data_IF_915948253445
#
_entry.id   IF_915948253445
#
_cell.length_a   1.000
_cell.length_b   1.000
_cell.length_c   1.000
_cell.angle_alpha   90.00
_cell.angle_beta   90.00
_cell.angle_gamma   90.00
#
_symmetry.space_group_name_H-M   'P 1'
#
loop_
_entity.id
_entity.type
_entity.pdbx_description
1 polymer ?
#
# COMPACT_ATOMS: atom_id res chain seq x y z
N UNK A 1 2.31 -26.92 4.83
CA UNK A 1 3.69 -26.04 4.84
C UNK A 1 3.02 -24.77 4.89
N UNK A 2 3.09 -23.82 5.90
CA UNK A 2 2.90 -22.46 5.75
C UNK A 2 4.16 -21.51 4.62
N UNK A 3 3.34 -21.15 3.36
CA UNK A 3 4.00 -20.50 2.34
C UNK A 3 4.60 -19.42 3.25
N UNK A 4 5.30 -18.63 3.46
CA UNK A 4 6.20 -17.44 3.46
C UNK A 4 5.25 -15.92 3.05
N UNK A 5 5.19 -15.53 4.00
CA UNK A 5 4.53 -14.20 3.13
C UNK A 5 5.17 -13.76 1.72
N UNK A 6 4.16 -13.61 1.26
CA UNK A 6 5.30 -12.86 -0.02
C UNK A 6 6.00 -11.46 0.27
N UNK A 7 7.06 -11.07 -0.39
CA UNK A 7 7.56 -9.41 -0.45
C UNK A 7 6.91 -8.38 -0.97
N UNK A 8 6.34 -8.76 -1.72
CA UNK A 8 5.49 -8.04 -2.76
C UNK A 8 3.92 -7.92 -3.00
N UNK A 9 3.42 -6.95 -3.51
CA UNK A 9 2.23 -7.15 -3.61
C UNK A 9 1.88 -6.47 -5.34
N UNK A 10 0.57 -6.88 -5.81
CA UNK A 10 0.30 -6.12 -7.26
C UNK A 10 -0.60 -4.96 -6.55
N UNK A 11 -0.40 -3.57 -7.08
CA UNK A 11 -1.63 -2.71 -6.96
C UNK A 11 -2.16 -2.57 -7.87
N UNK A 12 -3.38 -1.86 -8.19
CA UNK A 12 -4.35 -1.79 -8.84
C UNK A 12 -4.84 -0.64 -8.66
N UNK A 13 -4.31 -0.04 -9.21
CA UNK A 13 -5.37 1.54 -9.16
C UNK A 13 -6.26 1.86 -10.55
N UNK A 14 -7.46 2.69 -10.37
CA UNK A 14 -8.24 3.33 -11.70
C UNK A 14 -7.38 4.84 -11.72
N UNK A 15 -6.47 4.71 -13.39
CA UNK A 15 -6.35 5.78 -13.84
C UNK A 15 -6.77 7.04 -13.56
N UNK A 16 -6.73 8.04 -12.81
CA UNK A 16 -7.60 9.45 -12.37
C UNK A 16 -7.92 9.75 -13.70
N UNK A 17 -6.81 10.01 -14.94
CA UNK A 17 -7.65 10.73 -16.70
C UNK A 17 -8.18 9.76 -16.80
N UNK A 18 -7.74 8.29 -17.01
CA UNK A 18 -8.20 7.49 -18.51
C UNK A 18 -9.40 6.46 -17.57
N UNK A 19 -9.54 6.32 -16.68
CA UNK A 19 -10.82 4.83 -15.96
C UNK A 19 -10.03 4.02 -15.99
N UNK A 20 -8.80 3.72 -16.43
CA UNK A 20 -8.11 2.38 -17.24
C UNK A 20 -7.68 2.03 -15.72
N UNK A 21 -7.60 0.53 -15.46
CA UNK A 21 -7.03 0.30 -14.82
C UNK A 21 -5.28 0.31 -14.68
N UNK A 22 -4.59 0.55 -13.60
CA UNK A 22 -2.96 0.66 -13.72
C UNK A 22 -2.41 0.05 -12.12
N UNK A 23 -1.71 -1.31 -12.95
CA UNK A 23 -1.25 -1.90 -12.26
C UNK A 23 0.48 -1.44 -11.67
N UNK A 24 0.88 -1.43 -10.32
CA UNK A 24 2.65 -1.16 -10.14
C UNK A 24 2.40 -3.02 -8.93
N UNK A 25 3.74 -3.03 -8.97
CA UNK A 25 4.49 -4.16 -8.08
C UNK A 25 5.24 -3.20 -6.84
N UNK A 26 4.83 -3.88 -5.73
CA UNK A 26 5.21 -3.04 -4.40
C UNK A 26 5.76 -3.48 -3.10
N UNK A 27 6.23 -3.63 -2.59
CA UNK A 27 6.38 -3.84 -1.22
C UNK A 27 5.84 -3.55 -0.49
N UNK A 28 5.60 -4.70 0.64
CA UNK A 28 4.31 -4.79 1.76
C UNK A 28 4.78 -5.05 3.15
N UNK A 29 3.94 -4.42 3.79
CA UNK A 29 4.13 -5.20 5.00
C UNK A 29 2.65 -5.36 6.26
N UNK A 30 2.57 -5.72 7.16
CA UNK A 30 1.06 -6.02 7.46
C UNK A 30 1.12 -5.69 8.73
N UNK A 31 0.03 -5.18 9.10
CA UNK A 31 -0.04 -4.76 10.91
C UNK A 31 -1.71 -5.06 11.05
N UNK A 32 -1.98 -5.56 12.46
CA UNK A 32 -3.38 -5.92 12.52
C UNK A 32 -4.65 -5.81 11.40
N UNK A 33 -4.09 -6.79 10.68
CA UNK A 33 -5.01 -7.29 9.54
C UNK A 33 -5.02 -6.31 7.99
N UNK A 34 -4.29 -5.32 8.25
CA UNK A 34 -4.38 -4.31 6.83
C UNK A 34 -2.97 -4.68 6.13
N UNK A 35 -3.05 -4.16 5.58
CA UNK A 35 -1.92 -3.60 4.16
C UNK A 35 -1.09 -2.69 4.37
N UNK A 36 -0.16 -2.50 4.46
CA UNK A 36 0.68 -1.43 4.14
C UNK A 36 1.77 -1.13 2.93
N UNK A 37 1.72 0.17 2.28
CA UNK A 37 3.01 0.12 1.38
C UNK A 37 3.92 1.39 1.57
N UNK A 38 4.96 1.82 0.96
CA UNK A 38 5.80 3.15 1.25
C UNK A 38 5.85 3.91 -0.18
N UNK A 39 5.39 5.05 -0.47
CA UNK A 39 5.56 5.65 -2.04
C UNK A 39 6.73 6.67 -1.55
N UNK A 40 7.58 5.79 -1.94
CA UNK A 40 9.49 6.74 -2.12
C UNK A 40 8.87 7.80 -2.53
N UNK A 41 8.36 8.61 -3.67
CA UNK A 41 7.86 9.42 -4.55
C UNK A 41 6.70 10.48 -4.07
N UNK A 42 6.67 9.84 -2.67
CA UNK A 42 4.62 10.37 -1.69
C UNK A 42 3.70 10.76 -2.88
N UNK A 43 3.26 12.16 -2.72
CA UNK A 43 2.44 12.27 -3.63
C UNK A 43 2.76 12.66 -4.82
N UNK A 44 4.05 12.52 -5.67
CA UNK A 44 4.24 12.56 -6.93
C UNK A 44 4.11 11.63 -7.42
N UNK A 45 3.65 9.99 -7.05
CA UNK A 45 3.46 8.70 -7.48
C UNK A 45 2.37 8.72 -8.32
N UNK A 46 1.92 8.41 -9.55
CA UNK A 46 0.98 8.37 -10.34
C UNK A 46 -0.36 7.26 -9.50
N UNK A 47 0.44 6.31 -9.15
CA UNK A 47 -0.90 5.33 -8.17
C UNK A 47 -1.14 6.05 -6.89
N UNK A 48 -0.39 6.67 -6.28
CA UNK A 48 -1.06 7.77 -4.76
C UNK A 48 -1.84 8.64 -5.86
N UNK A 49 -1.79 9.53 -7.01
CA UNK A 49 -2.87 10.18 -7.25
C UNK A 49 -3.84 9.89 -7.44
N UNK A 50 -3.99 8.81 -7.77
CA UNK A 50 -4.92 7.92 -8.62
C UNK A 50 -5.57 6.96 -7.36
N UNK A 51 -5.44 6.45 -6.01
CA UNK A 51 -6.17 5.89 -5.25
C UNK A 51 -6.75 7.20 -4.43
N UNK A 52 -6.00 8.70 -4.38
CA UNK A 52 -6.90 9.96 -3.91
C UNK A 52 -8.23 9.85 -4.62
N UNK A 53 -7.81 9.73 -5.99
CA UNK A 53 -9.12 10.48 -6.67
C UNK A 53 -10.16 9.14 -7.01
N UNK A 54 -9.45 7.83 -6.97
CA UNK A 54 -10.54 6.48 -6.59
C UNK A 54 -9.76 5.47 -5.20
N UNK A 55 -10.31 5.52 -4.18
CA UNK A 55 -9.93 4.76 -2.99
C UNK A 55 -9.53 3.05 -3.39
N UNK A 56 -10.85 2.81 -4.01
CA UNK A 56 -10.97 1.23 -4.52
C UNK A 56 -10.15 0.83 -5.13
N UNK A 57 -9.26 -0.44 -4.66
CA UNK A 57 -8.08 -0.64 -4.98
C UNK A 57 -8.21 -2.48 -5.34
N UNK A 58 -6.99 -3.26 -6.48
CA UNK A 58 -7.35 -4.30 -6.12
C UNK A 58 -5.88 -4.51 -5.83
N UNK A 59 -5.62 -5.59 -4.85
CA UNK A 59 -4.91 -6.45 -4.12
C UNK A 59 -4.44 -7.54 -4.92
N UNK A 60 -3.31 -7.63 -5.38
CA UNK A 60 -2.96 -9.14 -5.49
C UNK A 60 -1.72 -9.62 -4.76
N UNK A 61 -1.63 -10.32 -3.42
CA UNK A 61 -0.45 -10.87 -3.04
C UNK A 61 -0.20 -12.77 -2.52
N UNK A 62 0.68 -12.73 -3.45
CA UNK A 62 1.15 -14.40 -3.77
C UNK A 62 -0.28 -15.05 -4.59
N UNK A 63 -0.57 -15.98 -3.38
CA UNK A 63 -2.00 -16.78 -4.44
C UNK A 63 -3.39 -15.34 -4.29
N UNK A 64 -3.34 -14.45 -3.08
CA UNK A 64 -4.85 -14.44 -2.34
C UNK A 64 -4.72 -13.35 -3.81
N UNK A 65 -6.11 -12.65 -4.22
CA UNK A 65 -6.37 -11.41 -5.03
C UNK A 65 -7.92 -11.42 -4.24
N UNK A 66 -7.68 -9.67 -3.50
CA UNK A 66 -9.21 -9.08 -2.89
C UNK A 66 -8.93 -7.49 -3.49
N UNK A 67 -9.94 -7.35 -3.07
CA UNK A 67 -10.57 -5.51 -3.02
C UNK A 67 -10.08 -5.00 -1.98
N UNK A 68 -9.86 -3.98 -1.84
CA UNK A 68 -9.38 -3.01 -0.71
C UNK A 68 -9.67 -1.18 -1.02
N UNK A 69 -9.77 -0.80 -0.02
CA UNK A 69 -9.87 0.62 0.34
C UNK A 69 -8.43 1.05 0.94
N UNK A 70 -7.66 1.49 0.34
CA UNK A 70 -6.78 2.74 0.42
C UNK A 70 -6.78 3.84 0.65
N UNK A 71 -5.65 4.70 1.84
CA UNK A 71 -6.33 5.59 2.05
C UNK A 71 -4.23 5.73 2.51
N UNK A 72 -3.95 7.57 2.47
CA UNK A 72 -2.44 7.74 2.47
C UNK A 72 -2.89 7.88 3.98
N UNK A 73 -1.83 7.39 4.85
CA UNK A 73 -1.74 7.82 6.53
C UNK A 73 -1.18 9.19 6.23
N UNK A 74 -1.79 10.03 7.34
CA UNK A 74 -1.59 11.65 8.27
C UNK A 74 -0.63 11.39 8.85
N UNK A 75 0.88 11.74 8.82
CA UNK A 75 1.87 11.25 9.63
C UNK A 75 1.68 12.31 10.77
N UNK A 76 1.06 13.49 10.44
CA UNK A 76 0.54 14.94 11.25
C UNK A 76 -0.38 13.93 12.05
N UNK A 77 -1.53 13.38 12.35
CA UNK A 77 -2.21 13.34 12.68
C UNK A 77 -2.29 11.86 13.25
N UNK A 78 -1.65 10.81 12.68
CA UNK A 78 -1.25 9.71 13.07
C UNK A 78 0.18 9.16 13.07
N UNK A 79 0.98 9.92 13.98
CA UNK A 79 2.62 10.01 13.76
C UNK A 79 2.87 8.50 14.35
N UNK A 80 2.25 7.73 15.15
CA UNK A 80 2.42 6.48 15.95
C UNK A 80 2.60 5.56 14.55
N UNK A 81 1.74 5.27 13.66
CA UNK A 81 1.12 4.53 12.78
C UNK A 81 1.74 4.53 11.69
N UNK A 82 2.33 5.86 11.37
CA UNK A 82 3.48 6.35 10.43
C UNK A 82 4.80 5.84 10.89
N UNK A 83 5.15 5.88 11.84
CA UNK A 83 6.63 5.83 11.76
C UNK A 83 6.36 4.24 12.20
N UNK A 84 5.87 3.87 13.40
CA UNK A 84 6.12 2.26 13.11
C UNK A 84 5.50 0.99 11.88
N UNK A 85 4.83 1.35 11.38
CA UNK A 85 4.97 1.06 9.50
C UNK A 85 6.30 1.71 9.28
N UNK A 86 6.95 2.65 8.83
CA UNK A 86 8.08 2.64 8.53
C UNK A 86 9.34 2.12 9.04
N UNK A 87 9.47 1.66 10.77
CA UNK A 87 10.03 0.85 11.25
C UNK A 87 9.90 -0.57 11.10
N UNK A 88 8.97 -0.71 10.36
CA UNK A 88 8.36 -2.42 9.97
C UNK A 88 9.12 -2.57 8.95
N UNK A 89 8.40 -1.45 8.17
CA UNK A 89 9.61 -1.84 5.81
C UNK A 89 11.13 -1.87 6.61
N UNK A 90 11.64 -0.89 7.60
CA UNK A 90 13.05 -1.19 7.58
C UNK A 90 13.63 -1.68 7.94
N UNK A 91 12.86 -3.04 9.07
CA UNK A 91 13.36 -4.22 9.82
C UNK A 91 13.27 -5.41 8.48
N UNK A 92 12.07 -4.84 7.58
CA UNK A 92 11.51 -6.18 6.65
C UNK A 92 12.83 -6.14 5.49
N UNK A 93 12.85 -4.78 5.08
CA UNK A 93 14.01 -4.75 3.62
C UNK A 93 14.56 -3.87 3.83
N UNK A 94 15.51 -3.28 5.27
CA UNK A 94 16.25 -2.19 5.14
C UNK A 94 16.04 -0.71 4.47
N UNK A 95 15.14 -0.54 4.28
CA UNK A 95 14.70 1.06 4.28
C UNK A 95 12.76 0.96 4.43
N UNK A 96 12.93 2.11 4.48
CA UNK A 96 11.73 2.29 5.25
C UNK A 96 10.68 4.08 4.95
N UNK A 97 11.65 4.83 4.45
CA UNK A 97 11.19 6.25 4.58
C UNK A 97 10.19 6.63 2.62
N UNK A 98 9.05 7.28 3.32
CA UNK A 98 8.02 7.31 2.22
C UNK A 98 6.62 7.90 2.72
N UNK A 99 5.46 7.92 1.83
CA UNK A 99 4.62 7.83 2.23
C UNK A 99 3.89 6.79 2.55
N UNK A 100 3.35 6.58 3.68
CA UNK A 100 2.51 5.53 4.30
C UNK A 100 1.24 5.36 3.57
N UNK A 101 0.69 4.26 2.60
CA UNK A 101 -0.56 3.76 2.26
C UNK A 101 -0.91 2.71 2.89
N UNK A 102 -2.74 2.97 3.43
CA UNK A 102 -2.84 1.98 4.63
C UNK A 102 -3.94 1.04 3.39
N UNK A 103 -3.92 -0.38 3.03
CA UNK A 103 -4.41 -0.95 1.94
C UNK A 103 -5.80 -1.81 3.39
N UNK A 104 -6.86 -1.36 3.47
CA UNK A 104 -7.70 -2.28 4.37
C UNK A 104 -8.21 -3.35 3.27
N UNK A 105 -8.46 -4.63 2.92
CA UNK A 105 -9.32 -5.60 2.73
C UNK A 105 -10.92 -5.44 2.94
N UNK A 106 -12.00 -5.32 1.57
CA UNK A 106 -12.76 -5.56 1.56
C UNK A 106 -13.50 -6.46 2.48
N UNK A 107 -14.57 -6.52 3.17
CA UNK A 107 -15.22 -7.37 4.04
C UNK A 107 -15.85 -8.28 3.33
#
# INVERSE_FOLDING_TARGET
MSAAEPEFLYLTTTGRRSGRPREIEIWFTRRYGHYYVIAERGEEAQWVRNLRAEPRVGVRAGLETFAATARVVDAVSEPELARGIRALSERKYGWGDGLVVELTPAA
#
